data_IF_137319969303
#
_entry.id   IF_137319969303
#
_cell.length_a   1.000
_cell.length_b   1.000
_cell.length_c   1.000
_cell.angle_alpha   90.00
_cell.angle_beta   90.00
_cell.angle_gamma   90.00
#
_symmetry.space_group_name_H-M   'P 1'
#
loop_
_entity.id
_entity.type
_entity.pdbx_description
1 polymer ?
#
# COMPACT_ATOMS: atom_id res chain seq x y z
N UNK A 1 3.27 21.61 -18.38
CA UNK A 1 1.82 21.91 -17.99
C UNK A 1 1.88 21.72 -16.19
N UNK A 2 0.88 22.26 -15.85
CA UNK A 2 1.01 22.47 -13.85
C UNK A 2 0.50 21.39 -13.70
N UNK A 3 1.42 20.85 -12.53
CA UNK A 3 0.95 19.69 -11.85
C UNK A 3 -0.51 19.98 -10.80
N UNK A 4 -1.27 19.36 -10.54
CA UNK A 4 -2.66 19.72 -9.74
C UNK A 4 -2.93 18.33 -9.12
N UNK A 5 -2.77 17.30 -9.42
CA UNK A 5 -2.58 16.06 -8.40
C UNK A 5 -1.86 15.36 -8.13
N UNK A 6 -1.40 14.96 -6.55
CA UNK A 6 -0.59 13.57 -6.42
C UNK A 6 -1.30 12.53 -6.09
N UNK A 7 -1.20 11.28 -6.48
CA UNK A 7 -1.55 10.14 -5.86
C UNK A 7 -0.22 9.63 -5.11
N UNK A 8 -0.46 8.65 -3.72
CA UNK A 8 0.52 7.86 -3.35
C UNK A 8 -0.16 6.68 -2.81
N UNK A 9 0.75 6.15 -2.95
CA UNK A 9 0.43 4.85 -2.16
C UNK A 9 0.43 4.64 -0.94
N UNK A 10 0.89 3.57 0.11
CA UNK A 10 0.66 3.44 1.31
C UNK A 10 1.40 2.51 1.87
N UNK A 11 1.52 1.64 1.85
CA UNK A 11 2.29 0.73 2.10
C UNK A 11 3.76 1.04 1.96
N UNK A 12 4.96 1.09 2.64
CA UNK A 12 6.15 1.25 2.51
C UNK A 12 6.49 2.41 1.10
N UNK A 13 5.26 2.78 1.13
CA UNK A 13 5.48 4.28 1.17
C UNK A 13 5.04 5.79 1.85
N UNK A 14 4.22 6.05 2.39
CA UNK A 14 3.61 6.75 3.58
C UNK A 14 3.72 6.17 4.69
N UNK A 15 3.67 5.05 4.52
CA UNK A 15 3.39 3.97 6.24
C UNK A 15 4.34 3.18 6.36
N UNK A 16 5.07 2.70 7.49
CA UNK A 16 5.65 1.23 7.21
C UNK A 16 4.95 0.27 8.59
N UNK A 17 4.99 -0.94 8.72
CA UNK A 17 4.16 -1.56 9.97
C UNK A 17 6.01 -2.20 10.58
N UNK A 18 5.42 -2.22 12.10
CA UNK A 18 6.66 -2.06 13.32
C UNK A 18 5.82 -3.35 14.36
N UNK A 19 6.34 -4.46 14.25
CA UNK A 19 7.51 -4.89 13.00
C UNK A 19 6.91 -4.80 11.93
N UNK A 20 7.68 -5.53 10.88
CA UNK A 20 7.14 -5.75 9.59
C UNK A 20 5.92 -6.93 9.43
N UNK A 21 5.34 -6.61 8.23
CA UNK A 21 4.14 -7.91 8.36
C UNK A 21 4.86 -9.20 8.42
N UNK A 22 5.30 -9.33 7.68
CA UNK A 22 6.76 -10.88 8.01
C UNK A 22 6.73 -11.73 9.10
N UNK A 23 7.55 -10.42 10.20
CA UNK A 23 8.02 -10.60 11.53
C UNK A 23 6.36 -11.04 12.28
N UNK A 24 5.20 -10.04 12.43
CA UNK A 24 4.09 -10.66 12.88
C UNK A 24 3.32 -11.40 12.61
N UNK A 25 3.30 -12.13 11.54
CA UNK A 25 2.82 -13.50 10.62
C UNK A 25 4.29 -14.22 11.43
N UNK A 26 5.51 -13.71 11.63
CA UNK A 26 6.37 -15.39 12.06
C UNK A 26 5.89 -15.06 13.49
N UNK A 27 5.46 -14.41 14.30
CA UNK A 27 5.45 -14.43 15.55
C UNK A 27 4.31 -15.06 15.93
N UNK A 28 3.60 -15.54 15.24
CA UNK A 28 2.07 -15.98 15.38
C UNK A 28 2.13 -17.47 14.82
N UNK A 29 3.09 -17.46 13.94
CA UNK A 29 3.76 -19.24 14.18
C UNK A 29 4.15 -19.57 15.13
N UNK A 30 5.22 -18.88 15.59
CA UNK A 30 6.26 -19.12 16.99
C UNK A 30 5.37 -19.17 18.36
N UNK A 31 4.59 -18.04 18.54
CA UNK A 31 3.24 -18.46 19.14
C UNK A 31 2.66 -19.77 19.16
N UNK A 32 2.79 -20.65 18.54
CA UNK A 32 2.22 -22.25 17.98
C UNK A 32 3.23 -23.45 18.08
N UNK A 33 4.54 -22.51 18.44
CA UNK A 33 6.00 -23.59 19.04
C UNK A 33 6.01 -24.03 17.27
N UNK A 34 6.05 -23.30 16.40
CA UNK A 34 6.99 -23.46 15.06
C UNK A 34 7.76 -22.39 15.40
N UNK A 35 9.18 -23.16 14.87
CA UNK A 35 10.33 -22.53 14.91
C UNK A 35 10.61 -22.07 13.19
N UNK A 36 9.91 -20.75 12.96
CA UNK A 36 10.09 -19.92 11.90
C UNK A 36 10.93 -18.78 11.57
N UNK A 37 11.37 -18.52 10.70
CA UNK A 37 12.32 -17.57 10.68
C UNK A 37 11.48 -16.21 9.85
N UNK A 38 11.49 -15.28 10.01
CA UNK A 38 10.89 -14.00 9.14
C UNK A 38 11.14 -13.77 7.73
N UNK A 39 12.69 -14.60 7.35
CA UNK A 39 12.63 -14.51 5.84
C UNK A 39 11.83 -15.68 4.83
N UNK A 40 11.68 -17.13 5.64
CA UNK A 40 10.93 -18.18 5.67
C UNK A 40 9.28 -17.77 5.45
N UNK A 41 8.53 -17.39 6.62
CA UNK A 41 7.31 -16.55 6.39
C UNK A 41 6.92 -15.64 4.89
N UNK A 42 8.44 -14.98 4.85
CA UNK A 42 8.25 -13.91 3.59
C UNK A 42 8.04 -14.59 3.08
N UNK A 43 8.47 -15.78 2.25
CA UNK A 43 8.38 -16.79 1.11
C UNK A 43 7.43 -17.07 0.86
N UNK A 44 6.43 -18.01 2.21
CA UNK A 44 5.60 -18.70 2.49
C UNK A 44 4.39 -18.00 2.05
N UNK A 45 4.52 -16.17 2.56
CA UNK A 45 3.09 -15.09 2.82
C UNK A 45 3.48 -14.52 0.93
N UNK A 46 3.97 -14.76 0.07
CA UNK A 46 4.39 -14.27 -1.52
C UNK A 46 3.71 -15.78 -1.95
N UNK A 47 4.11 -16.95 -1.49
CA UNK A 47 3.79 -17.89 -2.36
C UNK A 47 2.39 -18.03 -1.92
N UNK A 48 1.45 -18.12 -1.17
CA UNK A 48 0.23 -17.89 -0.42
C UNK A 48 -0.70 -16.61 -1.80
N UNK A 49 0.16 -15.64 -1.50
CA UNK A 49 -0.59 -14.48 -2.88
C UNK A 49 -0.86 -14.29 -3.92
N UNK A 50 0.56 -15.36 -4.69
CA UNK A 50 0.69 -15.84 -6.06
C UNK A 50 -0.47 -16.69 -6.43
N UNK A 51 -0.45 -18.12 -5.67
CA UNK A 51 -1.42 -19.19 -5.48
C UNK A 51 -2.85 -19.20 -5.29
N UNK A 52 -3.42 -17.77 -4.63
CA UNK A 52 -4.80 -17.83 -4.29
C UNK A 52 -5.29 -16.69 -5.72
N UNK A 53 -6.48 -16.89 -5.94
CA UNK A 53 -7.20 -16.44 -6.69
C UNK A 53 -7.23 -14.97 -6.48
N UNK A 54 -7.47 -14.00 -7.39
CA UNK A 54 -8.38 -12.44 -7.23
C UNK A 54 -9.42 -12.74 -6.78
N UNK A 55 -10.54 -13.53 -6.93
CA UNK A 55 -11.51 -13.74 -5.91
C UNK A 55 -11.75 -14.78 -4.93
N UNK A 56 -12.50 -15.31 -4.69
CA UNK A 56 -12.65 -16.15 -3.26
C UNK A 56 -14.17 -16.23 -2.94
N UNK A 57 -15.22 -16.93 -3.55
CA UNK A 57 -16.32 -17.02 -3.03
C UNK A 57 -16.82 -15.57 -3.13
N UNK A 58 -16.66 -14.75 -4.58
CA UNK A 58 -17.72 -13.43 -4.94
C UNK A 58 -16.92 -12.14 -3.86
N UNK A 59 -15.40 -12.68 -3.10
CA UNK A 59 -15.01 -11.35 -2.29
C UNK A 59 -13.61 -11.21 -2.97
N UNK A 60 -13.37 -9.93 -3.56
CA UNK A 60 -12.00 -9.69 -3.78
C UNK A 60 -10.94 -9.80 -3.35
N UNK A 61 -9.62 -9.70 -3.78
CA UNK A 61 -8.63 -10.08 -2.74
C UNK A 61 -8.79 -8.62 -1.97
N UNK A 62 -7.73 -8.80 -1.13
CA UNK A 62 -7.39 -7.75 0.09
C UNK A 62 -9.04 -7.71 0.44
N UNK A 63 -9.94 -8.42 1.08
CA UNK A 63 -11.15 -8.09 1.28
C UNK A 63 -11.20 -9.61 2.64
N UNK A 64 -12.08 -9.04 3.94
CA UNK A 64 -11.65 -9.76 4.78
C UNK A 64 -11.89 -11.59 4.25
N UNK A 65 -12.79 -11.77 3.85
CA UNK A 65 -13.38 -13.33 3.25
C UNK A 65 -11.94 -13.78 2.52
N UNK A 66 -11.40 -13.15 1.54
CA UNK A 66 -9.86 -13.49 1.04
C UNK A 66 -8.70 -13.45 1.82
N UNK A 67 -8.57 -12.36 2.90
CA UNK A 67 -7.75 -12.73 4.12
C UNK A 67 -7.92 -14.14 4.97
N UNK A 68 -9.26 -14.21 5.30
CA UNK A 68 -9.33 -15.60 5.59
C UNK A 68 -8.69 -16.99 5.06
N UNK A 69 -8.96 -17.12 3.30
CA UNK A 69 -8.24 -17.85 2.89
C UNK A 69 -6.42 -17.71 2.90
N UNK A 70 -6.14 -16.47 2.94
CA UNK A 70 -4.74 -16.20 2.57
C UNK A 70 -4.10 -16.51 4.04
N UNK A 71 -4.62 -16.33 5.27
CA UNK A 71 -4.15 -17.08 6.67
C UNK A 71 -4.54 -18.25 6.69
N UNK A 72 -5.85 -18.95 6.16
CA UNK A 72 -5.63 -20.25 6.33
C UNK A 72 -4.25 -21.30 5.23
N UNK A 73 -4.28 -20.23 4.22
CA UNK A 73 -3.17 -21.21 3.30
C UNK A 73 -1.54 -21.24 3.85
N UNK A 74 -1.56 -20.06 4.84
CA UNK A 74 -0.03 -19.75 5.34
C UNK A 74 -0.04 -21.32 6.16
N UNK A 75 -1.18 -20.66 7.22
CA UNK A 75 -1.11 -21.45 8.46
C UNK A 75 -1.64 -22.46 8.76
N UNK A 76 -3.02 -23.34 8.07
CA UNK A 76 -3.32 -24.57 8.07
C UNK A 76 -2.17 -25.66 6.91
N UNK A 77 -2.79 -24.69 5.71
CA UNK A 77 -1.67 -25.31 4.26
C UNK A 77 -0.19 -25.60 4.23
N UNK A 78 0.74 -24.72 4.43
CA UNK A 78 1.61 -24.46 4.59
C UNK A 78 2.54 -25.29 5.65
N UNK A 79 2.03 -24.51 7.43
CA UNK A 79 2.62 -24.94 8.37
C UNK A 79 2.04 -26.16 9.01
N UNK A 80 0.96 -26.30 8.98
CA UNK A 80 0.27 -28.18 9.57
C UNK A 80 -0.64 -27.27 10.72
N UNK A 81 -0.75 -26.12 10.74
CA UNK A 81 -1.72 -25.55 11.92
C UNK A 81 -3.01 -25.86 11.91
N UNK A 82 -3.62 -26.55 12.81
CA UNK A 82 -5.05 -27.22 13.09
C UNK A 82 -6.30 -26.09 12.95
N UNK A 83 -7.17 -27.03 12.19
CA UNK A 83 -8.10 -25.85 11.63
C UNK A 83 -9.07 -25.27 12.89
N UNK A 84 -9.36 -25.76 13.96
CA UNK A 84 -9.35 -25.03 15.56
C UNK A 84 -8.70 -23.86 15.75
N UNK A 85 -7.58 -23.63 15.43
CA UNK A 85 -6.65 -22.61 15.66
C UNK A 85 -6.76 -21.01 14.31
N UNK A 86 -8.03 -21.24 13.58
CA UNK A 86 -7.76 -20.59 12.54
C UNK A 86 -8.49 -18.95 12.89
N UNK A 87 -9.82 -19.39 13.77
CA UNK A 87 -10.40 -18.08 13.92
C UNK A 87 -9.65 -17.55 14.90
N UNK A 88 -9.05 -17.99 16.46
CA UNK A 88 -8.46 -17.53 17.03
C UNK A 88 -6.94 -15.95 16.47
N UNK A 89 -6.36 -17.05 15.66
CA UNK A 89 -5.36 -16.18 14.57
C UNK A 89 -5.75 -15.24 13.87
N UNK A 90 -7.14 -15.65 13.07
CA UNK A 90 -7.53 -14.48 12.41
C UNK A 90 -7.78 -12.90 13.02
N UNK A 91 -8.52 -13.65 14.44
CA UNK A 91 -8.99 -12.42 15.41
C UNK A 91 -7.67 -11.16 15.76
N UNK A 92 -6.40 -12.52 16.03
CA UNK A 92 -5.04 -11.38 16.33
C UNK A 92 -4.65 -11.17 15.37
N UNK A 93 -4.84 -11.40 13.88
CA UNK A 93 -3.85 -10.88 13.22
C UNK A 93 -4.53 -9.53 12.51
N UNK A 94 -6.19 -9.66 12.56
CA UNK A 94 -7.18 -8.37 11.60
C UNK A 94 -6.72 -7.41 13.22
N UNK A 95 -6.92 -7.83 14.53
CA UNK A 95 -6.84 -6.94 15.44
C UNK A 95 -5.40 -6.23 15.42
N UNK A 96 -4.19 -6.93 15.26
CA UNK A 96 -3.00 -6.23 14.61
C UNK A 96 -2.89 -5.15 13.80
N UNK A 97 -3.27 -5.75 12.42
CA UNK A 97 -3.94 -4.82 11.17
C UNK A 97 -4.45 -3.75 11.44
N UNK A 98 -5.32 -3.91 12.66
CA UNK A 98 -6.06 -2.48 12.88
C UNK A 98 -5.49 -1.53 13.73
N UNK A 99 -4.43 -1.57 14.36
CA UNK A 99 -4.37 -1.11 15.48
C UNK A 99 -3.16 0.19 14.75
N UNK A 100 -3.54 1.50 15.31
CA UNK A 100 -2.29 2.04 14.17
C UNK A 100 -1.26 2.20 15.22
N UNK A 101 -0.99 1.65 16.34
CA UNK A 101 0.05 1.59 17.06
C UNK A 101 1.17 0.79 16.12
N UNK A 102 0.61 -0.26 14.91
CA UNK A 102 1.18 -1.65 14.21
C UNK A 102 2.02 -0.89 12.99
N UNK A 103 1.74 0.88 12.94
CA UNK A 103 2.42 1.76 11.60
C UNK A 103 3.10 2.29 12.12
N UNK A 104 3.83 3.15 11.75
CA UNK A 104 4.53 4.51 11.59
C UNK A 104 4.40 5.11 10.37
N UNK A 105 4.08 6.26 10.33
CA UNK A 105 4.25 7.24 9.23
C UNK A 105 5.63 7.57 8.79
N UNK A 106 5.95 7.48 7.48
CA UNK A 106 7.70 7.98 7.30
C UNK A 106 8.08 8.97 7.47
N UNK A 107 9.02 9.76 7.83
CA UNK A 107 9.61 10.58 8.04
C UNK A 107 9.56 12.66 7.40
N UNK A 108 8.40 13.04 7.55
CA UNK A 108 8.34 14.07 6.63
C UNK A 108 7.00 13.48 6.09
N UNK A 109 6.32 12.80 5.97
CA UNK A 109 5.06 12.57 5.03
C UNK A 109 4.12 13.75 5.75
N UNK A 110 3.96 13.56 7.15
CA UNK A 110 2.83 14.15 7.28
C UNK A 110 3.06 15.54 6.94
N UNK A 111 4.05 16.42 7.03
CA UNK A 111 4.40 17.92 6.66
C UNK A 111 4.15 17.96 5.00
N UNK A 112 4.48 17.10 4.09
CA UNK A 112 4.54 16.33 2.76
C UNK A 112 3.30 17.05 2.60
N UNK A 113 2.07 16.15 2.71
CA UNK A 113 1.01 16.16 2.76
C UNK A 113 0.13 17.53 3.40
N UNK A 114 0.60 18.75 4.27
CA UNK A 114 -0.19 19.55 4.31
C UNK A 114 0.47 20.68 3.46
N UNK A 115 1.85 20.76 3.26
CA UNK A 115 2.72 21.33 2.29
C UNK A 115 1.69 21.57 0.64
N UNK A 116 1.47 20.24 0.15
CA UNK A 116 0.93 20.08 -0.86
C UNK A 116 -0.35 20.17 -1.01
N UNK A 117 -0.92 20.37 0.21
CA UNK A 117 -2.91 20.66 0.73
C UNK A 117 -2.19 21.96 0.24
N UNK A 118 -1.79 23.20 0.95
CA UNK A 118 -1.23 24.37 0.93
C UNK A 118 -1.14 24.85 -0.15
N UNK A 119 -0.15 24.21 -0.93
CA UNK A 119 -0.63 24.45 -2.16
C UNK A 119 -1.59 24.29 -3.30
N UNK A 120 -2.67 24.15 -2.86
CA UNK A 120 -3.75 23.73 -3.20
C UNK A 120 -3.67 22.64 -4.25
N UNK A 121 -3.10 21.74 -4.28
CA UNK A 121 -2.64 19.75 -5.02
C UNK A 121 -3.74 19.12 -4.31
N UNK A 122 -4.60 17.93 -5.30
CA UNK A 122 -5.27 17.44 -4.81
C UNK A 122 -4.61 15.97 -4.41
N UNK A 123 -5.04 15.36 -3.15
CA UNK A 123 -4.24 14.64 -2.72
C UNK A 123 -5.23 12.75 -2.75
N UNK A 124 -4.42 11.88 -3.38
CA UNK A 124 -5.07 11.00 -3.37
C UNK A 124 -4.80 9.80 -3.21
N UNK A 125 -5.04 8.73 -2.03
CA UNK A 125 -4.33 7.67 -1.60
C UNK A 125 -4.61 6.85 -2.78
N UNK A 126 -3.86 5.82 -3.20
CA UNK A 126 -4.40 4.99 -4.21
C UNK A 126 -3.43 3.46 -4.14
N UNK A 127 -4.29 2.77 -3.31
CA UNK A 127 -3.09 1.86 -2.75
C UNK A 127 -3.77 0.22 -2.79
N UNK A 128 -3.36 -0.69 -2.57
CA UNK A 128 -3.56 -2.02 -2.69
C UNK A 128 -3.50 -2.80 -1.20
N UNK A 129 -4.60 -2.61 -1.10
CA UNK A 129 -4.92 -2.64 0.49
C UNK A 129 -6.56 -3.19 0.65
N UNK A 130 -6.68 -3.43 2.30
CA UNK A 130 -7.92 -3.83 2.87
C UNK A 130 -8.78 -2.57 2.81
N UNK A 131 -9.97 -3.05 2.86
CA UNK A 131 -11.11 -2.20 2.86
C UNK A 131 -11.07 -1.44 4.43
N UNK A 132 -10.09 -1.43 5.22
CA UNK A 132 -10.14 -1.23 6.29
C UNK A 132 -9.10 -0.01 6.87
N UNK A 133 -8.44 0.60 5.02
CA UNK A 133 -7.26 1.76 5.14
C UNK A 133 -8.25 2.91 5.43
N UNK A 134 -9.56 3.49 4.83
CA UNK A 134 -9.88 4.87 5.51
C UNK A 134 -9.81 4.74 6.68
N UNK A 135 -10.46 3.77 8.04
CA UNK A 135 -10.13 3.83 8.83
C UNK A 135 -9.53 3.56 10.33
N UNK A 136 -7.58 3.60 9.32
CA UNK A 136 -6.48 3.48 10.10
C UNK A 136 -6.60 4.95 9.54
N UNK A 137 -6.11 5.24 8.21
CA UNK A 137 -5.84 6.56 8.28
C UNK A 137 -6.23 7.72 8.68
N UNK A 138 -7.56 7.34 9.41
CA UNK A 138 -8.63 8.20 10.20
C UNK A 138 -8.41 8.41 11.48
N UNK A 139 -7.66 6.90 11.84
CA UNK A 139 -7.14 6.83 13.36
C UNK A 139 -5.53 7.59 13.61
N UNK A 140 -4.87 7.23 12.54
CA UNK A 140 -3.63 8.13 12.37
C UNK A 140 -3.29 9.64 12.16
N UNK A 141 -4.74 10.13 11.94
CA UNK A 141 -5.00 11.34 11.82
C UNK A 141 -4.23 12.06 10.45
N UNK A 142 -4.30 11.28 9.21
CA UNK A 142 -4.09 10.96 7.85
C UNK A 142 -5.53 11.44 6.85
N UNK A 143 -6.68 11.32 7.39
CA UNK A 143 -7.45 11.18 6.46
C UNK A 143 -8.07 13.15 6.24
N UNK A 144 -7.95 13.95 7.16
CA UNK A 144 -7.99 15.08 7.30
C UNK A 144 -6.58 15.64 5.77
N UNK A 145 -5.74 15.11 5.59
CA UNK A 145 -5.31 15.60 4.79
C UNK A 145 -4.42 14.73 3.54
N UNK A 146 -5.62 14.43 2.93
CA UNK A 146 -6.13 13.64 2.09
C UNK A 146 -7.30 14.38 0.97
N UNK A 147 -7.66 14.26 -0.47
CA UNK A 147 -8.64 14.71 -0.84
C UNK A 147 -10.17 13.24 -1.23
N UNK A 148 -9.38 11.79 -1.02
CA UNK A 148 -9.81 10.74 -1.68
C UNK A 148 -8.95 9.47 -1.17
N UNK A 149 -9.50 8.05 -0.46
CA UNK A 149 -8.99 6.95 -0.59
C UNK A 149 -9.41 6.36 -1.52
N UNK A 150 -8.37 5.48 -2.50
CA UNK A 150 -9.09 4.47 -3.03
C UNK A 150 -8.06 3.22 -2.98
N UNK A 151 -8.66 2.41 -2.55
CA UNK A 151 -8.31 1.41 -1.67
C UNK A 151 -9.01 -0.20 -2.44
N UNK A 152 -7.82 -1.29 -3.21
CA UNK A 152 -8.39 -1.94 -3.75
C UNK A 152 -9.51 -3.15 -3.82
N UNK A 153 -9.60 -3.38 -1.98
CA UNK A 153 -10.64 -3.94 -1.58
C UNK A 153 -12.22 -3.38 -1.75
N UNK A 154 -12.13 -2.15 -1.80
CA UNK A 154 -13.60 -1.41 -1.56
C UNK A 154 -13.80 -1.15 -3.47
N UNK A 155 -12.87 -1.00 -4.41
CA UNK A 155 -12.87 -0.71 -5.85
C UNK A 155 -12.79 -1.56 -6.52
N UNK A 156 -12.79 -2.59 -5.98
CA UNK A 156 -12.02 -4.21 -6.66
C UNK A 156 -11.49 -4.35 -7.91
N UNK A 157 -10.76 -3.49 -7.85
CA UNK A 157 -9.62 -3.24 -8.76
C UNK A 157 -8.03 -2.88 -8.04
N UNK A 158 -6.99 -3.36 -8.55
CA UNK A 158 -5.68 -3.56 -7.87
C UNK A 158 -4.60 -2.87 -9.44
N UNK A 159 -3.52 -2.02 -8.82
CA UNK A 159 -2.63 -1.77 -9.34
C UNK A 159 -1.57 -3.03 -9.65
N UNK A 160 -1.45 -3.41 -10.92
CA UNK A 160 -1.06 -1.91 -12.06
C UNK A 160 -2.05 -1.90 -13.13
N UNK A 161 -3.92 -2.12 -12.57
CA UNK A 161 -4.90 -1.80 -13.75
C UNK A 161 -4.78 -0.73 -13.80
N UNK A 162 -4.80 -0.04 -14.88
CA UNK A 162 -4.93 1.25 -15.33
C UNK A 162 -6.59 2.24 -14.90
N UNK A 163 -7.62 1.01 -14.73
CA UNK A 163 -8.63 1.66 -14.54
C UNK A 163 -8.33 2.19 -12.88
N UNK A 164 -8.15 1.86 -12.16
CA UNK A 164 -7.57 2.25 -10.72
C UNK A 164 -7.27 3.48 -11.08
N UNK A 165 -6.24 3.67 -11.57
CA UNK A 165 -5.70 5.49 -11.98
C UNK A 165 -6.59 6.07 -12.53
N UNK A 166 -7.66 5.88 -13.52
CA UNK A 166 -8.20 6.28 -14.30
C UNK A 166 -9.37 6.80 -13.42
N UNK A 167 -9.70 6.18 -12.35
CA UNK A 167 -10.66 6.50 -10.95
C UNK A 167 -9.98 7.35 -10.15
N UNK A 168 -8.61 7.55 -10.50
CA UNK A 168 -8.45 8.73 -9.55
C UNK A 168 -8.02 9.60 -10.58
N UNK A 169 -7.80 9.73 -11.15
CA UNK A 169 -8.01 10.87 -12.06
C UNK A 169 -9.14 11.39 -12.43
N UNK A 170 -10.29 10.96 -12.34
CA UNK A 170 -11.73 11.60 -12.50
C UNK A 170 -12.19 11.79 -10.75
N UNK A 171 -11.67 10.95 -10.03
CA UNK A 171 -11.89 11.65 -8.68
C UNK A 171 -11.62 12.83 -8.23
N UNK A 172 -9.95 13.19 -9.15
CA UNK A 172 -9.40 14.60 -8.63
C UNK A 172 -9.88 15.71 -9.50
N UNK A 173 -10.53 15.02 -10.72
CA UNK A 173 -11.10 15.92 -11.81
C UNK A 173 -9.77 16.42 -12.51
N UNK A 174 -8.94 16.05 -13.07
CA UNK A 174 -7.89 16.09 -13.49
C UNK A 174 -7.57 15.27 -15.05
N UNK A 175 -6.41 15.37 -15.71
CA UNK A 175 -6.19 15.18 -17.11
C UNK A 175 -4.67 14.28 -16.23
N UNK A 176 -4.60 13.04 -16.95
CA UNK A 176 -3.54 12.27 -16.50
C UNK A 176 -1.75 13.29 -16.64
N UNK A 177 -1.26 14.18 -17.53
CA UNK A 177 -0.85 14.60 -17.61
C UNK A 177 -0.22 15.67 -16.20
N UNK A 178 -1.47 16.35 -15.59
CA UNK A 178 -1.52 17.36 -14.34
C UNK A 178 -1.29 16.69 -12.93
N UNK A 179 -1.09 15.17 -13.64
CA UNK A 179 -0.80 14.25 -12.28
C UNK A 179 0.60 13.46 -12.31
N UNK A 180 0.75 13.18 -10.98
CA UNK A 180 1.92 12.36 -10.44
C UNK A 180 1.56 11.06 -9.39
N UNK A 181 2.02 10.25 -9.59
CA UNK A 181 1.77 8.50 -8.64
C UNK A 181 3.32 8.52 -8.12
N UNK A 182 2.82 7.83 -6.82
CA UNK A 182 4.45 7.82 -6.12
C UNK A 182 3.82 6.38 -5.23
N UNK A 183 4.97 5.83 -5.38
CA UNK A 183 4.90 4.26 -4.65
C UNK A 183 6.26 3.75 -4.74
N UNK A 184 6.09 2.50 -4.41
CA UNK A 184 7.53 1.33 -3.83
C UNK A 184 7.35 0.65 -4.68
N UNK A 185 6.50 -0.19 -5.57
CA UNK A 185 6.10 -0.99 -6.35
C UNK A 185 6.54 -0.44 -7.94
N UNK A 186 7.71 -0.92 -8.33
CA UNK A 186 8.14 -0.27 -10.11
C UNK A 186 6.72 -0.93 -10.92
N UNK A 187 6.73 -2.30 -10.56
CA UNK A 187 5.30 -2.56 -11.35
C UNK A 187 4.14 -2.05 -11.22
N UNK A 188 3.87 -1.86 -10.04
CA UNK A 188 2.16 -1.66 -9.49
C UNK A 188 2.12 0.01 -9.77
N UNK A 189 3.14 0.27 -8.96
CA UNK A 189 2.78 2.04 -9.16
C UNK A 189 3.55 2.85 -10.47
N UNK A 190 4.69 2.44 -10.53
CA UNK A 190 5.30 3.04 -11.27
C UNK A 190 5.07 2.65 -13.02
N UNK A 191 4.94 1.13 -13.30
CA UNK A 191 4.38 1.10 -14.35
C UNK A 191 3.32 1.19 -15.03
N UNK A 192 2.01 0.92 -13.71
CA UNK A 192 0.71 1.14 -13.44
C UNK A 192 0.24 2.41 -14.11
N UNK A 193 0.68 3.04 -13.19
CA UNK A 193 0.52 4.91 -13.51
C UNK A 193 1.18 5.39 -15.13
N UNK A 194 2.29 4.87 -15.63
CA UNK A 194 2.54 5.22 -16.69
C UNK A 194 1.69 4.63 -17.97
N UNK A 195 1.15 3.60 -17.43
CA UNK A 195 -0.27 3.06 -18.68
C UNK A 195 -1.24 3.80 -18.75
N UNK A 196 -1.65 4.53 -17.73
CA UNK A 196 -2.85 5.74 -17.25
C UNK A 196 -2.29 6.72 -17.93
N UNK A 197 -0.76 6.88 -18.16
CA UNK A 197 -0.47 8.21 -18.78
C UNK A 197 -0.28 9.06 -17.70
N UNK A 198 -0.18 9.08 -16.34
CA UNK A 198 0.56 9.40 -15.16
C UNK A 198 1.77 9.58 -15.20
N UNK A 199 2.68 10.37 -14.51
CA UNK A 199 3.92 10.69 -14.25
C UNK A 199 4.34 10.16 -13.36
N UNK A 200 4.78 8.79 -13.16
CA UNK A 200 5.42 8.16 -11.89
C UNK A 200 6.58 8.72 -10.99
N UNK A 201 6.97 8.45 -9.65
CA UNK A 201 7.99 8.22 -9.19
C UNK A 201 8.23 7.41 -7.95
N UNK A 202 9.60 6.49 -8.21
CA UNK A 202 9.42 5.20 -7.34
C UNK A 202 10.19 6.15 -6.15
N UNK A 203 9.50 5.51 -5.05
CA UNK A 203 9.59 5.98 -3.38
C UNK A 203 10.55 4.79 -3.15
N UNK A 204 11.86 4.41 -2.84
CA UNK A 204 12.77 3.44 -2.63
C UNK A 204 13.49 3.48 -1.51
N UNK A 205 12.56 3.47 0.07
CA UNK A 205 12.97 3.84 1.14
C UNK A 205 14.02 2.94 1.68
N UNK A 206 14.29 1.56 1.30
CA UNK A 206 14.55 0.57 1.32
C UNK A 206 16.42 0.64 0.13
N UNK A 207 16.23 1.18 -0.96
CA UNK A 207 17.57 1.49 -1.87
C UNK A 207 17.77 0.08 -2.83
N UNK A 208 16.88 -0.70 -3.05
CA UNK A 208 16.84 -1.30 -3.09
C UNK A 208 16.95 -1.67 -5.40
N UNK A 209 16.47 -0.87 -5.71
CA UNK A 209 16.46 -0.37 -7.12
C UNK A 209 17.51 0.10 -7.79
N UNK A 210 17.62 -0.53 -8.81
CA UNK A 210 18.39 0.22 -10.15
C UNK A 210 18.45 1.75 -10.12
N UNK A 211 19.18 2.60 -10.10
CA UNK A 211 18.96 4.50 -10.30
C UNK A 211 19.18 3.90 -11.61
N UNK A 212 19.43 3.46 -12.29
CA UNK A 212 19.42 3.93 -14.21
C UNK A 212 18.29 2.99 -14.66
N UNK A 213 16.96 2.67 -14.00
CA UNK A 213 16.20 2.70 -14.95
C UNK A 213 14.57 3.08 -14.33
N UNK A 214 14.88 3.33 -13.33
CA UNK A 214 13.49 4.78 -13.38
C UNK A 214 13.71 5.91 -12.24
N UNK A 215 13.44 7.04 -12.59
CA UNK A 215 12.95 8.46 -11.57
C UNK A 215 12.64 7.71 -10.56
N UNK A 216 13.76 7.69 -9.03
CA UNK A 216 13.25 7.66 -7.39
C UNK A 216 13.91 8.20 -6.68
N UNK A 217 13.33 8.39 -5.70
CA UNK A 217 13.81 9.34 -4.51
C UNK A 217 13.83 8.17 -3.56
N UNK A 218 14.77 8.54 -2.27
CA UNK A 218 14.73 7.11 -1.38
C UNK A 218 13.70 7.52 -0.17
N UNK A 219 13.33 8.90 0.15
CA UNK A 219 12.91 9.43 1.31
C UNK A 219 11.75 10.53 0.96
N UNK A 220 11.00 10.82 1.64
CA UNK A 220 9.61 11.53 0.99
C UNK A 220 9.92 13.41 1.11
N UNK A 221 11.65 13.68 1.68
CA UNK A 221 11.93 14.65 1.64
C UNK A 221 12.55 15.02 0.22
N UNK A 222 12.91 13.92 -0.49
CA UNK A 222 13.36 14.12 -1.90
C UNK A 222 11.73 13.96 -2.42
N UNK A 223 10.99 13.03 -2.39
CA UNK A 223 9.49 13.43 -3.03
C UNK A 223 9.10 14.61 -3.21
N UNK A 224 9.27 15.83 -1.79
CA UNK A 224 8.85 16.90 -1.96
C UNK A 224 9.53 17.95 -2.54
N UNK A 225 10.95 17.34 -2.63
CA UNK A 225 11.53 18.57 -3.26
C UNK A 225 11.56 18.34 -5.24
N UNK A 226 11.27 17.28 -5.81
CA UNK A 226 10.55 16.60 -7.11
C UNK A 226 9.45 17.48 -7.38
N UNK A 227 8.26 17.22 -6.32
CA UNK A 227 7.33 17.85 -6.32
C UNK A 227 6.94 19.43 -6.99
N UNK A 228 8.34 19.98 -6.08
CA UNK A 228 8.14 21.17 -5.43
C UNK A 228 9.15 21.91 -7.02
N UNK A 229 10.00 21.29 -8.05
CA UNK A 229 10.05 20.74 -9.12
C UNK A 229 9.41 21.07 -10.43
N UNK A 230 8.07 20.38 -10.18
CA UNK A 230 7.49 20.23 -11.26
C UNK A 230 6.20 21.08 -11.05
N UNK A 231 5.99 21.69 -10.06
CA UNK A 231 5.32 23.20 -10.14
C UNK A 231 6.01 24.43 -10.46
N UNK A 232 7.47 24.37 -10.47
CA UNK A 232 7.66 25.40 -10.71
C UNK A 232 8.07 25.67 -12.78
N UNK A 233 8.08 24.59 -13.33
CA UNK A 233 8.31 23.87 -14.46
C UNK A 233 7.03 24.08 -15.31
N UNK A 234 5.87 24.01 -14.99
CA UNK A 234 4.20 24.32 -15.21
C UNK A 234 3.55 25.43 -16.01
#
# INVERSE_FOLDING_TARGET
MALKAIFIDVGNTLLYEKPSRFEIYAERARARDLRLETSAMRGLMHRAHRELPREIGGAFRYSDLWFNSYIERIFHDYLGILKTEMAPLREELFGRFSDPATFGVFDGGIEMLEEWRARGLKIGIVSNWSARLPGLLDRLGLSERVDFVLCSALERLEKPDTVLFERALQRAGVRPDEALHAGDDFEKDVLGAQRAGIRAVLVDHARRADPSRTPRVENLFELREVVAGLMQHG
#
